data_IF_918970405993
#
_entry.id   IF_918970405993
#
_cell.length_a   1.000
_cell.length_b   1.000
_cell.length_c   1.000
_cell.angle_alpha   90.00
_cell.angle_beta   90.00
_cell.angle_gamma   90.00
#
_symmetry.space_group_name_H-M   'P 1'
#
loop_
_entity.id
_entity.type
_entity.pdbx_description
1 polymer ?
#
# COMPACT_ATOMS: atom_id res chain seq x y z
N UNK A 1 7.08 9.24 -3.80
CA UNK A 1 5.89 9.32 -3.24
C UNK A 1 5.04 9.26 -4.29
N UNK A 2 4.00 8.38 -3.81
CA UNK A 2 3.06 8.46 -5.21
C UNK A 2 1.38 8.31 -4.79
N UNK A 3 0.30 9.16 -4.97
CA UNK A 3 -0.76 8.65 -4.28
C UNK A 3 -1.23 7.68 -5.65
N UNK A 4 -2.19 6.83 -4.67
CA UNK A 4 -2.65 5.84 -5.21
C UNK A 4 -3.98 6.14 -6.55
N UNK A 5 -4.24 7.28 -6.41
CA UNK A 5 -4.84 7.65 -7.41
C UNK A 5 -3.95 7.75 -8.97
N UNK A 6 -2.93 8.23 -8.63
CA UNK A 6 -2.18 8.52 -9.49
C UNK A 6 -1.29 6.69 -10.12
N UNK A 7 -1.06 5.91 -9.38
CA UNK A 7 -0.71 4.89 -9.50
C UNK A 7 -1.99 4.00 -10.41
N UNK A 8 -3.15 4.45 -10.31
CA UNK A 8 -4.09 3.94 -11.06
C UNK A 8 -4.00 4.24 -12.62
N UNK A 9 -3.21 5.10 -12.99
CA UNK A 9 -3.05 5.14 -14.03
C UNK A 9 -1.81 4.39 -15.19
N UNK A 10 -1.14 3.40 -14.10
CA UNK A 10 -0.37 2.80 -14.42
C UNK A 10 -0.46 1.60 -14.71
N UNK A 11 0.28 1.67 -15.92
CA UNK A 11 0.07 -0.01 -17.01
C UNK A 11 1.47 -1.08 -16.08
N UNK A 12 0.84 -2.71 -15.60
CA UNK A 12 1.76 -3.02 -15.66
C UNK A 12 1.98 -4.17 -16.51
N UNK A 13 3.46 -3.95 -17.24
CA UNK A 13 4.58 -4.73 -17.84
C UNK A 13 4.69 -5.60 -17.24
N UNK A 14 4.37 -7.12 -18.01
CA UNK A 14 5.37 -8.35 -18.14
C UNK A 14 6.43 -8.45 -19.02
N UNK A 15 7.69 -9.35 -19.32
CA UNK A 15 8.75 -9.74 -19.39
C UNK A 15 7.86 -10.02 -21.04
N UNK A 16 6.93 -10.42 -21.08
CA UNK A 16 6.32 -10.65 -22.67
C UNK A 16 5.35 -10.03 -23.27
N UNK A 17 4.79 -8.64 -22.44
CA UNK A 17 3.85 -7.87 -22.93
C UNK A 17 3.15 -6.93 -21.50
N UNK A 18 2.30 -6.30 -22.10
CA UNK A 18 1.28 -5.93 -20.68
C UNK A 18 0.00 -6.78 -20.08
N UNK A 19 -0.02 -6.24 -19.12
CA UNK A 19 -0.84 -7.28 -17.84
C UNK A 19 -2.16 -6.07 -18.12
N UNK A 20 -2.24 -5.04 -17.85
CA UNK A 20 -3.21 -4.02 -17.86
C UNK A 20 -3.17 -2.62 -16.89
N UNK A 21 -4.26 -2.58 -16.36
CA UNK A 21 -3.74 -1.15 -15.49
C UNK A 21 -4.07 -1.43 -14.12
N UNK A 22 -3.20 -0.69 -13.48
CA UNK A 22 -3.71 -0.71 -12.08
C UNK A 22 -5.23 -0.22 -11.64
N UNK A 23 -5.89 -0.85 -11.18
CA UNK A 23 -7.43 -0.85 -10.79
C UNK A 23 -7.38 -0.08 -9.41
N UNK A 24 -6.85 -1.17 -8.42
CA UNK A 24 -6.83 -0.67 -7.12
C UNK A 24 -5.58 -1.13 -6.09
N UNK A 25 -5.36 -0.55 -5.07
CA UNK A 25 -4.18 -1.27 -4.02
C UNK A 25 -5.17 -1.92 -2.90
N UNK A 26 -4.67 -3.39 -2.53
CA UNK A 26 -4.70 -4.19 -1.74
C UNK A 26 -3.74 -3.74 -0.53
N UNK A 27 -3.59 -3.28 0.76
CA UNK A 27 -2.94 -3.05 1.78
C UNK A 27 -3.05 -3.87 3.28
N UNK A 28 -1.97 -4.23 4.05
CA UNK A 28 -2.22 -4.64 5.34
C UNK A 28 -2.51 -3.62 5.74
N UNK A 29 -3.81 -3.88 6.79
CA UNK A 29 -4.19 -3.08 7.89
C UNK A 29 -3.48 -2.62 9.18
N UNK A 30 -2.32 -3.85 9.55
CA UNK A 30 -1.81 -3.93 10.44
C UNK A 30 -0.18 -2.65 10.48
N UNK A 31 0.45 -2.96 9.38
CA UNK A 31 1.30 -2.12 9.06
C UNK A 31 0.97 -1.19 7.93
N UNK A 32 -0.03 -1.32 7.45
CA UNK A 32 -0.28 0.03 6.38
C UNK A 32 0.73 -0.11 4.98
N UNK A 33 1.32 -1.11 5.01
CA UNK A 33 2.01 -1.77 3.54
C UNK A 33 1.35 -2.19 2.02
N UNK A 34 1.17 -1.58 1.39
CA UNK A 34 0.64 -2.38 -0.29
C UNK A 34 1.47 -3.27 -0.17
N UNK A 35 0.61 -4.48 -0.46
CA UNK A 35 0.75 -5.89 -0.39
C UNK A 35 0.78 -6.36 -1.99
N UNK A 36 -0.83 -5.67 -2.43
CA UNK A 36 -0.73 -6.37 -3.94
C UNK A 36 -1.47 -5.04 -4.71
N UNK A 37 -1.24 -5.24 -6.16
CA UNK A 37 -1.83 -4.30 -6.54
C UNK A 37 -2.88 -4.70 -7.81
N UNK A 38 -4.29 -4.39 -7.56
CA UNK A 38 -5.44 -4.96 -8.35
C UNK A 38 -5.03 -4.74 -9.99
N UNK A 39 -5.35 -5.48 -10.26
CA UNK A 39 -4.94 -5.21 -12.15
C UNK A 39 -5.80 -5.38 -13.24
N UNK A 40 -6.72 -4.67 -13.66
CA UNK A 40 -7.81 -4.95 -14.55
C UNK A 40 -7.01 -5.40 -16.04
N UNK A 41 -7.18 -6.18 -15.78
CA UNK A 41 -6.39 -7.16 -17.21
C UNK A 41 -7.29 -6.95 -18.71
N UNK A 42 -8.40 -6.25 -18.89
CA UNK A 42 -9.15 -6.23 -19.90
C UNK A 42 -9.52 -7.37 -20.68
N UNK A 43 -9.51 -7.76 -21.98
CA UNK A 43 -9.88 -8.59 -23.00
C UNK A 43 -8.68 -9.40 -23.10
N UNK A 44 -7.48 -9.57 -22.85
CA UNK A 44 -7.04 -10.81 -22.89
C UNK A 44 -7.05 -11.93 -21.92
N UNK A 45 -7.44 -11.33 -20.63
CA UNK A 45 -7.61 -12.65 -19.36
C UNK A 45 -9.54 -13.16 -19.29
N UNK A 46 -10.06 -11.90 -20.41
CA UNK A 46 -11.63 -12.78 -20.27
C UNK A 46 -12.08 -11.37 -19.08
N UNK A 47 -11.33 -10.31 -19.03
CA UNK A 47 -11.75 -9.73 -17.81
C UNK A 47 -11.76 -10.01 -16.29
N UNK A 48 -11.04 -10.78 -16.24
CA UNK A 48 -10.18 -11.23 -14.77
C UNK A 48 -9.65 -10.87 -14.29
N UNK A 49 -9.72 -10.06 -12.68
CA UNK A 49 -8.68 -9.40 -12.12
C UNK A 49 -7.61 -10.06 -11.88
N UNK A 50 -6.48 -9.84 -11.55
CA UNK A 50 -5.29 -10.09 -10.99
C UNK A 50 -4.34 -9.24 -10.20
N UNK A 51 -3.65 -9.86 -8.96
CA UNK A 51 -3.50 -9.65 -7.82
C UNK A 51 -1.84 -9.93 -8.29
N UNK A 52 -1.13 -8.19 -8.43
CA UNK A 52 0.54 -8.34 -8.03
C UNK A 52 1.00 -8.15 -6.98
N UNK A 53 1.85 -8.69 -7.19
CA UNK A 53 2.76 -8.47 -5.72
C UNK A 53 3.98 -7.03 -6.17
N UNK A 54 4.37 -5.98 -4.78
CA UNK A 54 5.35 -5.66 -4.80
C UNK A 54 6.93 -6.47 -5.43
N UNK A 55 6.72 -7.68 -4.73
CA UNK A 55 7.68 -8.47 -4.81
C UNK A 55 8.31 -8.57 -6.47
N UNK A 56 7.51 -8.49 -7.36
CA UNK A 56 7.52 -8.60 -8.67
C UNK A 56 8.08 -7.25 -9.55
N UNK A 57 7.98 -6.53 -8.88
CA UNK A 57 8.16 -5.25 -9.29
C UNK A 57 10.20 -5.38 -9.32
N UNK A 58 10.73 -4.83 -10.95
CA UNK A 58 11.63 -4.64 -11.31
C UNK A 58 12.21 -3.31 -11.92
N UNK A 59 11.40 -2.22 -12.14
CA UNK A 59 11.31 -1.12 -12.65
C UNK A 59 10.34 -0.66 -11.94
N UNK A 60 10.18 0.88 -12.25
CA UNK A 60 9.22 2.04 -12.26
C UNK A 60 9.81 3.16 -13.39
N UNK A 61 9.09 3.44 -14.58
CA UNK A 61 9.12 4.35 -15.32
C UNK A 61 8.13 5.34 -15.28
N UNK A 62 8.20 6.01 -14.63
CA UNK A 62 7.72 7.35 -13.84
C UNK A 62 7.45 8.31 -15.26
N UNK A 63 7.91 8.55 -16.11
CA UNK A 63 7.35 9.16 -17.67
C UNK A 63 6.71 8.64 -18.39
N UNK A 64 6.51 7.19 -18.58
CA UNK A 64 5.70 6.08 -18.89
C UNK A 64 4.44 5.61 -18.39
N UNK A 65 4.16 5.90 -17.01
CA UNK A 65 3.62 5.55 -16.41
C UNK A 65 3.47 3.90 -16.28
N UNK A 66 4.50 3.26 -16.08
CA UNK A 66 4.50 1.76 -16.27
C UNK A 66 5.29 1.29 -14.77
N UNK A 67 4.95 0.17 -14.66
CA UNK A 67 5.36 -0.64 -13.67
C UNK A 67 6.34 -2.10 -14.32
N UNK A 68 7.11 -2.10 -14.87
CA UNK A 68 7.82 -3.55 -15.12
C UNK A 68 8.10 -4.49 -14.03
N UNK A 69 7.55 -5.62 -14.56
CA UNK A 69 7.57 -6.76 -13.32
C UNK A 69 8.14 -8.05 -14.17
N UNK A 70 8.89 -8.66 -13.03
CA UNK A 70 9.52 -9.95 -13.40
C UNK A 70 8.86 -11.21 -13.71
N UNK A 71 7.54 -11.41 -14.42
CA UNK A 71 7.23 -12.09 -14.19
C UNK A 71 6.65 -12.48 -16.05
N UNK A 72 5.95 -13.50 -16.35
CA UNK A 72 5.40 -13.36 -17.86
C UNK A 72 3.41 -13.63 -17.85
N UNK A 73 3.34 -13.09 -19.04
CA UNK A 73 1.37 -13.28 -18.75
C UNK A 73 1.11 -14.94 -18.82
N UNK A 74 1.91 -15.72 -19.04
CA UNK A 74 1.42 -17.41 -18.65
C UNK A 74 1.59 -17.66 -17.07
N UNK A 75 2.79 -17.00 -16.52
CA UNK A 75 2.71 -17.20 -15.02
C UNK A 75 1.18 -16.20 -14.19
N UNK A 76 0.95 -15.39 -15.17
CA UNK A 76 -0.46 -14.61 -14.36
C UNK A 76 -1.44 -15.38 -14.67
N UNK A 77 -1.52 -15.63 -15.82
CA UNK A 77 -2.87 -16.76 -16.14
C UNK A 77 -3.25 -17.67 -15.36
N UNK A 78 -2.15 -18.40 -15.17
CA UNK A 78 -1.65 -19.65 -14.67
C UNK A 78 -1.72 -19.30 -12.54
N UNK A 79 -1.72 -18.47 -11.88
CA UNK A 79 -1.88 -18.28 -10.57
C UNK A 79 -3.20 -18.29 -10.02
N UNK A 80 -3.28 -18.52 -8.58
CA UNK A 80 -3.97 -18.77 -7.55
C UNK A 80 -5.33 -18.02 -8.26
N UNK A 81 -6.43 -18.20 -8.72
CA UNK A 81 -7.67 -17.16 -8.77
C UNK A 81 -8.22 -16.92 -7.16
N UNK A 82 -8.11 -15.58 -7.49
CA UNK A 82 -8.40 -14.59 -5.97
C UNK A 82 -9.49 -14.22 -6.39
N UNK A 83 -10.35 -14.20 -5.88
CA UNK A 83 -12.03 -13.71 -5.71
C UNK A 83 -12.10 -12.11 -5.16
N UNK A 84 -11.13 -11.65 -5.78
CA UNK A 84 -11.43 -9.86 -5.17
C UNK A 84 -12.19 -9.02 -4.86
N UNK A 85 -13.83 -9.60 -5.12
CA UNK A 85 -14.99 -8.94 -4.45
C UNK A 85 -15.35 -9.95 -2.55
N UNK A 86 -14.09 -10.63 -2.47
CA UNK A 86 -14.32 -11.32 -1.36
C UNK A 86 -12.86 -10.82 -0.14
N UNK A 87 -12.61 -10.50 1.05
CA UNK A 87 -11.68 -10.29 1.77
C UNK A 87 -10.74 -11.41 1.59
N UNK A 88 -9.41 -11.20 0.51
CA UNK A 88 -8.18 -12.06 0.52
C UNK A 88 -8.05 -12.47 2.18
N UNK A 89 -8.12 -13.74 1.96
CA UNK A 89 -7.38 -14.45 3.11
C UNK A 89 -5.91 -14.56 3.67
N UNK A 90 -5.28 -14.85 4.65
CA UNK A 90 -4.17 -15.38 4.77
C UNK A 90 -3.47 -16.92 3.78
N UNK A 91 -4.75 -17.93 4.41
CA UNK A 91 -4.25 -18.63 3.26
C UNK A 91 -4.12 -18.88 1.67
N UNK A 92 -5.00 -17.69 1.19
CA UNK A 92 -4.62 -17.23 -0.28
C UNK A 92 -3.98 -16.47 -0.70
N UNK A 93 -3.34 -15.71 0.07
CA UNK A 93 -1.74 -15.03 0.11
C UNK A 93 -0.55 -15.90 0.45
N UNK A 94 -0.74 -17.15 1.35
CA UNK A 94 -0.04 -18.07 1.24
C UNK A 94 0.03 -18.90 0.02
N UNK A 95 -0.85 -19.13 -0.91
CA UNK A 95 -1.05 -19.95 -1.96
C UNK A 95 -0.63 -19.06 -3.37
N UNK A 96 -0.40 -17.84 -2.71
CA UNK A 96 -0.36 -16.98 -4.08
C UNK A 96 1.38 -17.07 -4.10
N UNK A 97 1.98 -16.48 -2.50
CA UNK A 97 3.49 -16.25 -2.77
C UNK A 97 4.35 -17.63 -2.67
N UNK A 98 3.23 -18.43 -2.35
CA UNK A 98 4.27 -20.27 -2.88
C UNK A 98 4.66 -20.17 -3.89
N UNK A 99 2.99 -20.06 -4.85
CA UNK A 99 3.21 -20.40 -6.15
C UNK A 99 3.99 -19.40 -6.95
N UNK A 100 4.63 -18.18 -6.90
CA UNK A 100 5.56 -17.45 -7.61
C UNK A 100 7.00 -17.03 -6.80
N UNK A 101 6.90 -18.27 -5.29
CA UNK A 101 8.40 -18.23 -5.00
C UNK A 101 8.67 -17.20 -3.89
N UNK A 102 7.94 -16.11 -3.71
CA UNK A 102 8.09 -14.85 -3.11
C UNK A 102 8.28 -15.21 -1.28
N UNK A 103 8.96 -14.44 -0.77
CA UNK A 103 9.00 -14.82 0.62
C UNK A 103 7.88 -14.13 1.20
N UNK A 104 7.40 -14.82 2.37
CA UNK A 104 6.25 -14.10 3.20
C UNK A 104 6.34 -12.98 4.06
N UNK A 105 5.43 -11.72 3.91
CA UNK A 105 5.88 -10.51 4.50
C UNK A 105 5.54 -10.62 5.87
N UNK A 106 4.43 -11.45 6.45
CA UNK A 106 4.50 -11.52 8.05
C UNK A 106 5.66 -12.39 8.41
N UNK A 107 5.67 -12.28 9.90
CA UNK A 107 6.16 -13.19 11.13
C UNK A 107 7.50 -12.50 11.00
N UNK A 108 8.31 -11.44 9.97
CA UNK A 108 9.53 -10.74 10.78
C UNK A 108 9.64 -9.29 10.97
N UNK A 109 10.75 -8.70 11.48
CA UNK A 109 10.62 -7.54 12.71
C UNK A 109 10.78 -6.34 11.12
N UNK A 110 10.50 -6.07 9.77
CA UNK A 110 10.20 -5.11 8.87
C UNK A 110 9.01 -5.79 8.12
N UNK A 111 8.63 -4.59 7.23
CA UNK A 111 7.68 -4.37 6.23
C UNK A 111 7.33 -5.36 5.10
N UNK A 112 8.79 -6.10 4.92
CA UNK A 112 8.32 -7.16 4.09
C UNK A 112 9.32 -8.31 4.78
N UNK A 113 8.80 -8.61 5.88
CA UNK A 113 9.36 -10.00 7.06
C UNK A 113 10.56 -9.96 7.33
N UNK A 114 11.79 -10.03 6.47
CA UNK A 114 13.34 -10.24 6.58
C UNK A 114 13.80 -8.85 6.40
N UNK A 115 12.75 -8.68 5.45
CA UNK A 115 13.55 -7.05 4.68
C UNK A 115 12.84 -5.97 5.03
N UNK A 116 13.44 -4.46 4.96
CA UNK A 116 12.41 -3.30 4.44
C UNK A 116 11.80 -3.04 3.53
N UNK A 117 12.21 -4.06 2.21
CA UNK A 117 11.94 -3.38 0.67
C UNK A 117 11.48 -4.37 0.17
N UNK A 118 10.57 -4.80 -0.92
CA UNK A 118 10.12 -5.78 -1.41
C UNK A 118 10.87 -6.12 -2.18
N UNK A 119 12.17 -7.05 -1.89
CA UNK A 119 12.94 -7.88 -2.05
C UNK A 119 12.94 -9.30 -2.44
N UNK A 120 12.47 -9.74 -4.06
CA UNK A 120 11.86 -10.91 -4.46
C UNK A 120 13.10 -11.85 -4.95
N UNK A 121 14.14 -12.07 -3.34
CA UNK A 121 14.61 -13.15 -3.52
C UNK A 121 14.11 -14.18 -3.06
N UNK A 122 13.83 -15.70 -3.73
CA UNK A 122 13.53 -16.37 -3.61
C UNK A 122 13.77 -17.16 -2.08
N UNK A 123 13.19 -17.34 -1.21
CA UNK A 123 13.54 -18.37 -0.47
C UNK A 123 13.46 -19.58 -0.56
N UNK A 124 15.00 -20.35 -0.78
CA UNK A 124 15.26 -21.55 -1.35
C UNK A 124 14.95 -22.38 -0.23
N UNK A 125 14.50 -21.89 0.98
CA UNK A 125 14.17 -23.20 1.75
C UNK A 125 12.60 -23.45 1.63
N UNK A 126 11.79 -24.71 0.94
CA UNK A 126 10.24 -25.15 0.73
C UNK A 126 9.95 -25.42 2.31
N UNK A 127 11.08 -26.12 3.21
CA UNK A 127 10.53 -26.61 4.23
C UNK A 127 9.82 -25.69 5.05
N UNK A 128 10.37 -24.64 5.32
CA UNK A 128 10.35 -23.45 5.76
C UNK A 128 8.84 -22.82 5.70
N UNK A 129 8.53 -23.15 4.05
CA UNK A 129 7.28 -22.46 3.66
C UNK A 129 6.01 -23.57 4.21
N UNK A 130 5.97 -24.93 3.59
CA UNK A 130 5.47 -25.94 4.34
C UNK A 130 5.11 -25.65 6.34
N UNK A 131 5.65 -25.19 6.97
CA UNK A 131 5.39 -25.56 7.93
C UNK A 131 4.80 -23.78 8.45
N UNK A 132 4.90 -22.90 7.89
CA UNK A 132 4.54 -21.35 7.87
C UNK A 132 3.34 -21.57 7.53
N UNK A 133 2.86 -22.32 5.95
CA UNK A 133 1.57 -22.35 5.57
C UNK A 133 0.88 -23.17 6.54
N UNK A 134 0.78 -24.19 7.49
CA UNK A 134 0.13 -25.33 8.74
C UNK A 134 -0.11 -24.49 9.86
N UNK A 135 0.66 -23.41 10.12
CA UNK A 135 0.52 -22.28 11.08
C UNK A 135 -0.50 -21.00 10.97
N UNK A 136 -0.36 -20.77 9.66
CA UNK A 136 -1.46 -19.92 9.19
C UNK A 136 -2.69 -20.37 8.57
N UNK A 137 -3.17 -21.47 8.40
CA UNK A 137 -3.62 -22.74 7.85
C UNK A 137 -4.51 -22.55 9.18
N UNK A 138 -4.26 -22.19 10.53
CA UNK A 138 -4.72 -22.57 11.71
C UNK A 138 -4.90 -20.86 12.20
N UNK A 139 -4.81 -20.29 11.99
CA UNK A 139 -4.83 -18.95 12.64
C UNK A 139 -5.70 -17.90 12.23
N UNK A 140 -6.25 -18.19 10.72
CA UNK A 140 -7.14 -17.13 9.76
C UNK A 140 -8.40 -17.16 9.34
N UNK A 141 -9.46 -17.11 9.61
CA UNK A 141 -10.58 -16.50 9.61
C UNK A 141 -9.99 -14.64 9.24
N UNK A 142 -9.30 -14.11 9.67
CA UNK A 142 -9.19 -12.61 10.12
C UNK A 142 -8.39 -12.37 8.66
N UNK A 143 -9.22 -11.40 8.28
CA UNK A 143 -8.02 -10.65 6.49
C UNK A 143 -7.67 -9.39 6.97
N UNK A 144 -6.48 -9.21 6.95
CA UNK A 144 -5.99 -8.35 7.11
C UNK A 144 -5.56 -6.91 6.16
N UNK A 145 -6.06 -7.68 4.66
CA UNK A 145 -6.12 -7.02 3.86
C UNK A 145 -7.18 -6.22 3.45
N UNK A 146 -7.29 -4.46 3.41
CA UNK A 146 -8.08 -3.74 2.40
C UNK A 146 -7.99 -3.00 1.64
N UNK A 147 -8.94 -2.88 0.72
CA UNK A 147 -9.05 -2.26 -0.77
C UNK A 147 -8.69 -0.90 0.03
N UNK A 148 -7.62 -0.25 -0.69
CA UNK A 148 -7.94 1.68 -0.84
C UNK A 148 -9.37 1.87 -1.44
N UNK A 149 -9.99 1.03 -2.69
CA UNK A 149 -11.10 1.90 -3.21
C UNK A 149 -12.30 1.77 -1.85
N UNK A 150 -12.32 0.41 -1.08
CA UNK A 150 -13.45 -0.05 0.27
C UNK A 150 -12.99 1.25 1.17
N UNK A 151 -12.03 1.57 1.31
CA UNK A 151 -11.35 2.60 2.73
C UNK A 151 -11.92 4.20 1.89
N UNK A 152 -11.42 4.62 0.79
CA UNK A 152 -12.04 6.01 0.10
C UNK A 152 -13.28 6.09 0.69
N UNK A 153 -13.43 7.70 1.23
CA UNK A 153 -14.56 7.98 1.72
C UNK A 153 -15.30 7.60 3.21
N UNK A 154 -13.96 7.07 3.97
CA UNK A 154 -14.52 6.84 5.33
C UNK A 154 -14.36 7.93 6.30
N UNK A 155 -15.24 7.95 7.04
CA UNK A 155 -15.47 9.67 8.01
C UNK A 155 -13.62 9.55 8.53
N UNK A 156 -13.61 10.71 8.95
CA UNK A 156 -12.28 10.74 9.97
C UNK A 156 -12.79 11.68 11.03
N UNK A 157 -12.43 11.05 12.46
CA UNK A 157 -12.86 11.64 13.18
C UNK A 157 -11.49 11.95 14.35
N UNK A 158 -11.28 13.53 14.73
CA UNK A 158 -10.13 14.27 15.72
C UNK A 158 -11.01 13.86 16.70
N UNK A 159 -10.29 14.10 17.81
CA UNK A 159 -10.64 14.14 19.30
C UNK A 159 -12.00 14.96 19.79
N UNK A 160 -12.36 16.16 18.73
CA UNK A 160 -13.06 16.86 19.48
C UNK A 160 -14.19 16.93 18.10
N UNK A 161 -14.55 16.00 17.45
CA UNK A 161 -15.18 16.16 16.38
C UNK A 161 -14.75 15.75 14.70
N UNK A 162 -15.36 15.27 13.78
CA UNK A 162 -15.61 14.78 12.23
C UNK A 162 -14.83 16.34 12.07
N UNK A 163 -13.58 16.02 10.91
CA UNK A 163 -12.50 16.52 10.11
C UNK A 163 -13.16 16.13 8.65
N UNK A 164 -13.37 15.06 7.86
CA UNK A 164 -13.58 14.72 6.88
C UNK A 164 -13.71 13.38 6.87
N UNK A 165 -13.23 13.16 5.72
CA UNK A 165 -12.91 11.76 4.95
C UNK A 165 -12.12 11.58 4.41
N UNK A 166 -11.87 10.08 4.03
CA UNK A 166 -10.49 9.55 3.19
C UNK A 166 -10.72 10.19 1.88
N UNK A 167 -9.87 10.89 1.21
CA UNK A 167 -9.78 10.87 -0.43
C UNK A 167 -8.67 10.04 -0.92
N UNK A 168 -8.28 9.54 -0.32
CA UNK A 168 -6.70 8.61 -1.11
C UNK A 168 -5.74 8.82 -0.16
N UNK A 169 -4.41 8.18 -0.64
CA UNK A 169 -3.56 7.32 0.16
C UNK A 169 -1.96 8.38 -0.96
N UNK A 170 -0.97 8.29 0.01
CA UNK A 170 0.16 8.52 -0.23
C UNK A 170 0.82 7.79 -0.23
N UNK A 171 1.47 6.51 -0.91
CA UNK A 171 2.19 5.80 -0.89
C UNK A 171 4.29 6.02 -1.01
N UNK A 172 5.25 4.95 -0.53
CA UNK A 172 6.44 5.07 -0.44
C UNK A 172 6.46 4.53 -1.95
N UNK A 173 7.03 5.05 -2.78
CA UNK A 173 7.90 4.05 -3.87
C UNK A 173 8.66 2.96 -3.75
N UNK A 174 9.76 3.10 -3.12
CA UNK A 174 10.37 2.25 -2.52
C UNK A 174 10.10 1.16 -1.35
N UNK A 175 9.30 1.37 -0.45
CA UNK A 175 9.36 0.76 0.69
C UNK A 175 7.74 0.08 0.57
N UNK A 176 6.75 0.77 -0.16
CA UNK A 176 5.24 0.10 -0.98
C UNK A 176 4.64 0.59 0.33
N UNK A 177 4.84 1.23 1.88
CA UNK A 177 4.00 1.80 2.74
C UNK A 177 3.41 2.82 2.84
N UNK A 178 2.36 3.18 3.01
CA UNK A 178 1.24 3.72 3.12
C UNK A 178 2.23 4.90 4.02
N UNK A 179 2.36 5.85 3.64
CA UNK A 179 2.90 7.56 4.84
C UNK A 179 2.40 8.11 5.19
N UNK A 180 1.09 8.65 3.91
CA UNK A 180 -0.41 9.36 4.47
C UNK A 180 -1.31 8.84 4.22
N UNK A 181 -2.77 9.18 4.81
CA UNK A 181 -3.81 9.65 4.62
C UNK A 181 -4.07 10.58 3.65
N UNK A 182 -4.68 10.87 2.46
CA UNK A 182 -4.94 12.14 2.13
C UNK A 182 -6.53 12.03 3.02
N UNK A 183 -6.78 13.58 3.57
CA UNK A 183 -8.29 13.97 4.16
C UNK A 183 -8.65 14.88 3.20
N UNK A 184 -10.12 14.86 2.77
CA UNK A 184 -10.89 15.86 2.29
C UNK A 184 -11.64 16.77 3.22
N UNK A 185 -10.99 17.83 3.48
CA UNK A 185 -11.96 18.29 4.73
C UNK A 185 -13.12 19.77 4.12
N UNK A 186 -13.29 19.57 2.70
CA UNK A 186 -14.00 20.80 2.26
C UNK A 186 -15.51 20.91 2.91
N UNK A 187 -15.78 19.77 3.03
CA UNK A 187 -17.12 19.91 3.95
C UNK A 187 -17.30 20.97 5.37
N UNK A 188 -15.93 21.38 5.94
CA UNK A 188 -15.55 22.15 7.04
C UNK A 188 -15.11 23.11 6.96
N UNK A 189 -14.04 23.14 5.98
CA UNK A 189 -12.76 23.48 5.78
C UNK A 189 -12.91 24.05 4.26
N UNK A 190 -13.39 24.31 3.36
CA UNK A 190 -13.34 24.82 1.88
C UNK A 190 -12.28 24.99 1.24
N UNK A 191 -11.77 24.24 0.06
CA UNK A 191 -10.70 23.98 -0.11
C UNK A 191 -9.68 23.58 -0.45
N UNK A 192 -9.67 22.76 1.03
CA UNK A 192 -8.23 22.28 2.31
C UNK A 192 -8.22 20.98 1.80
N UNK A 193 -7.15 19.91 1.41
CA UNK A 193 -6.93 18.95 1.67
C UNK A 193 -5.65 18.84 2.55
N UNK A 194 -5.68 17.84 3.71
CA UNK A 194 -4.35 17.77 4.63
C UNK A 194 -4.18 16.10 4.64
N UNK A 195 -2.63 15.93 5.05
CA UNK A 195 -2.10 14.88 4.88
C UNK A 195 -2.19 13.82 6.71
N UNK A 196 -2.93 13.18 7.26
CA UNK A 196 -2.50 12.28 8.29
C UNK A 196 -1.69 10.88 8.15
N UNK A 197 -0.19 10.78 8.63
CA UNK A 197 0.25 9.83 8.82
C UNK A 197 -0.87 8.66 9.54
N UNK A 198 -0.54 7.21 9.01
CA UNK A 198 -1.50 5.90 9.69
C UNK A 198 -0.50 6.19 11.27
N UNK A 199 0.85 6.44 11.37
CA UNK A 199 0.94 6.54 13.09
C UNK A 199 0.32 7.02 14.10
N UNK A 200 -0.47 8.09 13.78
CA UNK A 200 -1.35 8.69 14.16
C UNK A 200 -3.08 8.48 14.32
N UNK A 201 -3.23 7.31 13.69
CA UNK A 201 -4.38 6.65 14.10
C UNK A 201 -4.61 5.72 15.02
N UNK A 202 -5.63 6.04 16.34
CA UNK A 202 -5.94 5.35 17.34
C UNK A 202 -6.69 4.45 17.31
N UNK A 203 -7.36 4.26 16.08
CA UNK A 203 -8.59 2.82 15.76
C UNK A 203 -8.83 2.88 14.20
N UNK A 204 -9.52 2.10 14.11
CA UNK A 204 -10.29 2.02 12.29
C UNK A 204 -11.47 1.11 12.78
N UNK A 205 -12.71 2.00 12.70
CA UNK A 205 -14.46 0.73 12.75
C UNK A 205 -14.26 0.23 11.15
N UNK A 206 -13.88 -0.50 10.85
CA UNK A 206 -14.37 -0.81 9.66
C UNK A 206 -15.79 -1.35 9.05
N UNK A 207 -16.59 -1.72 10.13
CA UNK A 207 -18.17 -1.89 10.41
C UNK A 207 -18.61 -0.36 9.84
N UNK A 208 -18.22 0.69 11.10
CA UNK A 208 -18.86 2.21 11.13
C UNK A 208 -18.40 2.73 9.95
N UNK A 209 -17.42 2.82 9.36
CA UNK A 209 -16.62 3.24 8.17
C UNK A 209 -16.10 4.67 8.76
N UNK A 210 -14.97 4.37 9.88
CA UNK A 210 -14.75 5.64 10.68
C UNK A 210 -13.15 5.49 10.92
N UNK A 211 -12.48 6.10 11.15
CA UNK A 211 -11.01 6.19 11.52
C UNK A 211 -10.96 7.47 12.26
N UNK A 212 -10.39 7.00 13.81
CA UNK A 212 -9.95 8.11 14.24
C UNK A 212 -8.59 8.51 14.57
N UNK A 213 -8.49 9.83 14.67
CA UNK A 213 -7.47 10.19 14.60
C UNK A 213 -6.82 10.79 16.11
N UNK A 214 -5.77 10.89 16.38
CA UNK A 214 -5.21 11.21 18.01
C UNK A 214 -4.68 12.77 17.48
N UNK A 215 -5.77 13.53 16.89
CA UNK A 215 -5.55 15.08 16.74
C UNK A 215 -6.68 15.89 17.01
N UNK A 216 -6.36 17.50 16.88
CA UNK A 216 -7.58 17.76 17.47
C UNK A 216 -8.18 18.47 15.71
N UNK A 217 -9.31 19.03 15.55
CA UNK A 217 -10.02 19.64 14.43
C UNK A 217 -8.73 21.25 14.32
N UNK A 218 -8.83 22.06 15.49
CA UNK A 218 -7.75 23.29 15.22
C UNK A 218 -6.34 22.49 14.86
N UNK A 219 -5.73 21.75 15.32
CA UNK A 219 -4.60 21.42 14.42
C UNK A 219 -4.53 20.71 13.15
N UNK A 220 -5.71 20.31 12.55
CA UNK A 220 -6.13 20.14 11.36
C UNK A 220 -6.15 20.89 10.84
N UNK A 221 -7.33 22.02 10.85
CA UNK A 221 -6.97 23.44 10.20
C UNK A 221 -5.80 24.19 10.07
N UNK A 222 -4.71 24.21 10.94
CA UNK A 222 -3.73 25.16 10.75
C UNK A 222 -2.92 24.32 10.29
N UNK A 223 -3.16 22.98 9.48
CA UNK A 223 -2.10 22.16 9.47
C UNK A 223 -1.67 22.73 7.74
N UNK A 224 -0.35 22.45 7.34
CA UNK A 224 0.07 22.49 6.11
C UNK A 224 -0.62 22.39 5.13
N UNK A 225 -1.35 23.08 3.87
CA UNK A 225 -2.22 22.35 3.09
C UNK A 225 -1.41 21.46 2.46
N UNK A 226 -2.47 20.37 1.37
CA UNK A 226 -1.49 19.33 0.95
C UNK A 226 -2.19 19.47 -0.63
N UNK A 227 -1.03 19.82 -1.96
CA UNK A 227 -1.44 19.62 -3.02
C UNK A 227 -0.97 18.45 -3.65
N UNK A 228 -2.01 17.89 -4.46
CA UNK A 228 -1.85 16.24 -4.87
C UNK A 228 -0.79 16.47 -6.81
N UNK A 229 -0.71 17.84 -6.73
CA UNK A 229 -0.41 17.84 -8.07
C UNK A 229 1.49 18.62 -8.10
N UNK A 230 1.37 18.65 -6.39
CA UNK A 230 3.02 18.88 -6.37
C UNK A 230 3.76 17.96 -5.82
N UNK A 231 4.81 17.73 -6.30
CA UNK A 231 5.48 16.60 -6.03
C UNK A 231 5.87 16.52 -3.93
N UNK A 232 5.85 15.25 -3.23
CA UNK A 232 6.00 15.52 -2.03
C UNK A 232 7.61 15.89 -1.88
N UNK A 233 7.79 17.12 -1.03
CA UNK A 233 8.95 17.31 -0.97
C UNK A 233 9.31 16.37 0.89
N UNK A 234 10.71 16.55 1.01
CA UNK A 234 11.27 16.74 2.25
C UNK A 234 10.98 17.18 3.14
N UNK A 235 10.96 18.71 2.41
CA UNK A 235 10.47 20.18 3.07
C UNK A 235 9.22 20.32 3.68
N UNK A 236 8.37 20.01 2.74
CA UNK A 236 6.86 19.53 3.06
C UNK A 236 6.71 19.00 4.43
N UNK A 237 7.19 17.76 3.91
CA UNK A 237 6.66 16.58 5.42
C UNK A 237 7.61 17.01 6.99
N UNK A 238 8.79 17.78 6.53
CA UNK A 238 9.08 18.51 8.17
C UNK A 238 8.22 19.25 8.57
N UNK A 239 7.09 20.34 7.69
CA UNK A 239 6.74 21.22 8.41
C UNK A 239 5.37 20.54 8.73
N UNK A 240 5.08 19.53 7.69
CA UNK A 240 4.02 18.91 8.69
C UNK A 240 4.37 18.60 9.83
N UNK A 241 5.32 17.43 10.03
CA UNK A 241 5.29 16.80 11.25
C UNK A 241 5.73 17.95 12.59
N UNK A 242 6.90 18.92 12.06
CA UNK A 242 6.79 20.17 12.90
C UNK A 242 5.53 20.96 13.69
N UNK A 243 4.69 21.17 12.71
CA UNK A 243 3.33 21.37 12.66
C UNK A 243 2.31 20.92 13.79
N UNK A 244 2.43 19.47 13.73
CA UNK A 244 1.98 18.41 14.58
C UNK A 244 2.69 18.13 15.85
N UNK A 245 3.70 18.97 15.59
CA UNK A 245 4.64 18.45 17.55
C UNK A 245 5.30 16.99 17.68
N UNK A 246 5.58 16.15 16.20
CA UNK A 246 5.21 14.94 16.26
C UNK A 246 6.95 14.36 15.60
N UNK A 247 7.41 13.26 16.22
CA UNK A 247 8.59 12.64 15.69
C UNK A 247 8.24 12.24 13.73
N UNK A 248 8.92 12.48 13.53
CA UNK A 248 9.11 12.42 11.60
C UNK A 248 9.29 10.34 11.83
N UNK A 249 8.67 9.74 10.74
CA UNK A 249 8.73 8.33 10.55
C UNK A 249 10.16 7.97 10.28
N UNK A 250 10.76 8.70 9.40
CA UNK A 250 12.29 8.60 8.71
C UNK A 250 13.50 8.54 10.54
N UNK A 251 12.94 9.37 11.24
CA UNK A 251 13.83 9.17 12.29
C UNK A 251 13.50 7.51 13.39
N UNK A 252 12.68 6.56 12.99
CA UNK A 252 12.71 5.52 13.51
C UNK A 252 12.76 4.33 12.42
N UNK A 253 12.39 4.93 11.59
CA UNK A 253 13.10 3.89 10.27
C UNK A 253 14.27 4.40 10.14
N UNK A 254 15.45 3.83 10.96
CA UNK A 254 17.09 3.94 10.54
C UNK A 254 17.06 3.31 9.14
N UNK A 255 17.24 3.50 8.28
CA UNK A 255 17.00 3.30 6.83
C UNK A 255 18.58 2.36 6.91
N UNK A 256 18.30 0.62 6.70
CA UNK A 256 19.57 0.38 5.65
C UNK A 256 19.53 0.82 4.60
N UNK A 257 20.87 1.65 4.24
CA UNK A 257 20.55 2.31 2.52
C UNK A 257 20.08 1.23 1.81
N UNK A 258 19.10 2.06 0.86
CA UNK A 258 18.33 1.48 0.02
C UNK A 258 19.43 0.74 -1.15
N UNK A 259 18.86 -0.77 -1.14
CA UNK A 259 19.81 -1.62 -2.53
C UNK A 259 19.39 -0.77 -3.60
N UNK A 260 18.59 -0.12 -4.25
CA UNK A 260 18.59 0.84 -5.59
C UNK A 260 19.22 1.66 -5.49
N UNK A 261 20.21 2.76 -5.09
CA UNK A 261 20.40 3.95 -5.16
C UNK A 261 22.14 3.76 -5.70
N UNK A 262 22.61 2.32 -6.44
CA UNK A 262 23.64 2.05 -6.78
C UNK A 262 23.67 2.03 -8.55
N UNK A 263 22.14 2.21 -9.08
CA UNK A 263 21.75 2.11 -10.13
C UNK A 263 22.13 3.57 -10.95
N UNK A 264 22.87 4.57 -10.81
CA UNK A 264 22.62 5.78 -11.27
C UNK A 264 24.34 6.96 -11.78
N UNK A 265 24.69 5.43 -12.57
CA UNK A 265 26.24 6.00 -13.42
C UNK A 265 25.89 5.82 -14.64
#
# INVERSE_FOLDING_TARGET
MLTNKRLQNFVIHASDGDLGYVHELYFDDETWTIRYLNIDTGGWLGGRRVLISPFSIIRTAWDALRLDVALTKKQVEDSPDIDTHRPVSRQHEAAYLGYFGFPYYWGGPFLWGTAYYPSGVAVSDASSAETLADRVGRESADSHLRSTGAVTGYHIEAADGEIGHVDGFVVDDETWAIRYIEVDTRKWLPGKKVLVPPAWIEGVSWTDSKVRVGLSREAVKEAPEYDEFVPMTREYENRLYLHYGRPPYWLHDAEPASPYALSGV
#
